data_IF_262441910460
#
_entry.id   IF_262441910460
#
_cell.length_a   1.000
_cell.length_b   1.000
_cell.length_c   1.000
_cell.angle_alpha   90.00
_cell.angle_beta   90.00
_cell.angle_gamma   90.00
#
_symmetry.space_group_name_H-M   'P 1'
#
loop_
_entity.id
_entity.type
_entity.pdbx_description
1 polymer ?
2 non-polymer ?
3 non-polymer ?
4 water ?
#
# COMPACT_ATOMS: atom_id res chain seq x y z
N UNK A 17 2.27 39.06 -1.08
CA UNK A 17 1.78 39.52 0.21
C UNK A 17 2.93 39.83 1.17
N UNK A 18 2.65 39.80 2.47
CA UNK A 18 3.65 40.09 3.49
C UNK A 18 3.78 38.92 4.46
N UNK A 19 2.75 38.63 5.26
CA UNK A 19 2.83 37.50 6.17
C UNK A 19 2.77 36.17 5.41
N UNK A 20 2.04 36.12 4.31
CA UNK A 20 2.01 34.92 3.47
C UNK A 20 3.40 34.58 2.96
N UNK A 21 4.04 35.53 2.29
CA UNK A 21 5.35 35.26 1.70
C UNK A 21 6.41 35.04 2.76
N UNK A 22 6.21 35.58 3.97
CA UNK A 22 7.11 35.28 5.07
C UNK A 22 7.02 33.81 5.46
N UNK A 23 5.80 33.27 5.51
CA UNK A 23 5.62 31.85 5.81
C UNK A 23 6.15 31.01 4.66
N UNK A 24 5.82 31.39 3.42
CA UNK A 24 6.15 30.58 2.25
C UNK A 24 7.65 30.32 2.16
N UNK A 25 8.48 31.33 2.44
CA UNK A 25 9.92 31.15 2.37
C UNK A 25 10.41 30.17 3.42
N UNK A 26 9.71 30.06 4.55
CA UNK A 26 10.07 29.07 5.57
C UNK A 26 9.64 27.68 5.13
N UNK A 27 8.37 27.54 4.73
CA UNK A 27 7.83 26.24 4.35
C UNK A 27 8.60 25.66 3.17
N UNK A 28 8.85 26.47 2.16
CA UNK A 28 9.54 26.01 0.96
C UNK A 28 11.05 25.93 1.13
N UNK A 29 11.57 26.16 2.32
CA UNK A 29 13.00 26.18 2.55
C UNK A 29 13.55 24.76 2.69
N UNK A 30 14.87 24.64 2.52
CA UNK A 30 15.52 23.35 2.70
C UNK A 30 15.55 22.95 4.16
N UNK A 31 15.76 23.92 5.06
CA UNK A 31 15.79 23.63 6.49
C UNK A 31 14.48 23.02 6.97
N UNK A 32 13.35 23.52 6.46
CA UNK A 32 12.05 23.03 6.89
C UNK A 32 11.91 21.54 6.59
N UNK A 33 12.10 21.17 5.32
CA UNK A 33 12.02 19.75 4.95
C UNK A 33 13.09 18.93 5.67
N UNK A 34 14.31 19.48 5.78
CA UNK A 34 15.36 18.82 6.53
C UNK A 34 14.95 18.58 7.97
N UNK A 35 14.32 19.58 8.59
CA UNK A 35 13.90 19.45 9.98
C UNK A 35 12.80 18.41 10.13
N UNK A 36 11.89 18.35 9.16
CA UNK A 36 10.84 17.33 9.19
C UNK A 36 11.44 15.95 8.96
N UNK A 37 12.27 15.81 7.92
CA UNK A 37 12.95 14.54 7.66
C UNK A 37 13.76 14.12 8.87
N UNK A 38 14.37 15.09 9.56
CA UNK A 38 15.05 14.82 10.81
C UNK A 38 14.10 14.22 11.84
N UNK A 39 13.02 14.95 12.14
CA UNK A 39 12.06 14.51 13.15
C UNK A 39 11.46 13.15 12.78
N UNK A 40 11.25 12.90 11.49
CA UNK A 40 10.66 11.64 11.06
C UNK A 40 11.56 10.48 11.45
N UNK A 41 12.86 10.60 11.16
CA UNK A 41 13.81 9.54 11.51
C UNK A 41 13.91 9.40 13.03
N UNK A 42 13.94 10.53 13.74
CA UNK A 42 13.97 10.49 15.20
C UNK A 42 12.76 9.75 15.75
N UNK A 43 11.56 10.09 15.26
CA UNK A 43 10.37 9.37 15.68
C UNK A 43 10.40 7.91 15.23
N UNK A 44 11.02 7.64 14.08
CA UNK A 44 11.13 6.27 13.62
C UNK A 44 11.89 5.39 14.60
N UNK A 45 13.01 5.88 15.11
CA UNK A 45 13.75 5.15 16.12
C UNK A 45 12.95 5.07 17.41
N UNK A 46 12.18 6.12 17.71
CA UNK A 46 11.35 6.12 18.91
C UNK A 46 10.34 4.98 18.89
N UNK A 47 9.64 4.81 17.77
CA UNK A 47 8.60 3.78 17.68
C UNK A 47 9.20 2.38 17.74
N UNK A 48 10.41 2.19 17.24
CA UNK A 48 11.03 0.88 17.30
C UNK A 48 11.45 0.50 18.71
N UNK A 49 11.96 1.46 19.48
CA UNK A 49 12.25 1.20 20.88
C UNK A 49 10.97 1.08 21.70
N UNK A 50 9.90 1.76 21.28
CA UNK A 50 8.63 1.68 21.97
C UNK A 50 8.06 0.27 22.00
N UNK A 51 8.53 -0.61 21.11
CA UNK A 51 8.09 -2.00 21.14
C UNK A 51 8.63 -2.74 22.36
N UNK A 52 9.88 -2.45 22.73
CA UNK A 52 10.50 -3.10 23.88
C UNK A 52 9.86 -2.59 25.17
N UNK A 53 9.33 -3.52 25.96
CA UNK A 53 8.73 -3.15 27.24
C UNK A 53 9.78 -2.89 28.32
N UNK A 54 10.99 -3.44 28.15
CA UNK A 54 12.11 -3.03 29.00
C UNK A 54 12.36 -1.52 28.86
N UNK A 55 12.39 -1.04 27.61
CA UNK A 55 12.58 0.38 27.37
C UNK A 55 11.38 1.19 27.86
N UNK A 56 10.17 0.66 27.70
CA UNK A 56 8.98 1.39 28.09
C UNK A 56 8.82 1.46 29.61
N UNK A 57 9.37 0.48 30.33
CA UNK A 57 9.39 0.58 31.79
C UNK A 57 10.38 1.65 32.23
N UNK A 58 11.49 1.78 31.52
CA UNK A 58 12.51 2.76 31.87
C UNK A 58 12.20 4.12 31.26
N UNK A 59 12.57 4.30 29.99
CA UNK A 59 12.38 5.58 29.30
C UNK A 59 10.98 5.74 28.74
N UNK A 60 9.95 5.31 29.47
CA UNK A 60 8.60 5.26 28.96
C UNK A 60 7.95 6.58 28.58
N UNK A 61 7.70 7.44 29.58
CA UNK A 61 7.00 8.70 29.32
C UNK A 61 7.81 9.64 28.43
N UNK A 62 9.13 9.43 28.37
CA UNK A 62 9.98 10.24 27.51
C UNK A 62 9.48 10.25 26.07
N UNK A 63 8.99 9.11 25.59
CA UNK A 63 8.61 8.95 24.20
C UNK A 63 7.15 9.29 23.95
N UNK A 64 6.27 9.11 24.94
CA UNK A 64 4.89 9.59 24.79
C UNK A 64 4.86 11.10 24.68
N UNK A 65 5.67 11.79 25.49
CA UNK A 65 5.88 13.22 25.32
C UNK A 65 6.44 13.53 23.93
N UNK A 66 7.56 12.91 23.58
CA UNK A 66 8.23 13.20 22.32
C UNK A 66 7.35 12.86 21.12
N UNK A 67 6.45 11.89 21.29
CA UNK A 67 5.48 11.61 20.24
C UNK A 67 4.44 12.72 20.14
N UNK A 68 3.86 13.11 21.28
CA UNK A 68 2.87 14.19 21.30
C UNK A 68 3.45 15.49 20.76
N UNK A 69 4.77 15.67 20.91
CA UNK A 69 5.42 16.86 20.37
C UNK A 69 5.41 16.82 18.84
N UNK A 70 5.92 15.72 18.28
CA UNK A 70 6.06 15.61 16.83
C UNK A 70 4.71 15.68 16.13
N UNK A 71 3.66 15.18 16.79
CA UNK A 71 2.32 15.21 16.18
C UNK A 71 1.87 16.65 15.96
N UNK A 72 2.10 17.52 16.95
CA UNK A 72 1.70 18.91 16.81
C UNK A 72 2.62 19.66 15.85
N UNK A 73 3.93 19.39 15.92
CA UNK A 73 4.86 19.94 14.94
C UNK A 73 4.42 19.58 13.53
N UNK A 74 3.90 18.36 13.36
CA UNK A 74 3.44 17.93 12.05
C UNK A 74 2.13 18.61 11.68
N UNK A 75 1.25 18.81 12.67
CA UNK A 75 0.03 19.56 12.43
C UNK A 75 0.34 20.99 12.03
N UNK A 76 1.26 21.63 12.77
CA UNK A 76 1.74 22.96 12.39
C UNK A 76 2.30 22.93 10.97
N UNK A 77 3.14 21.95 10.68
CA UNK A 77 3.74 21.82 9.36
C UNK A 77 2.66 21.65 8.29
N UNK A 78 1.61 20.89 8.60
CA UNK A 78 0.53 20.71 7.64
C UNK A 78 -0.28 21.99 7.52
N UNK A 79 -0.55 22.66 8.65
CA UNK A 79 -1.30 23.92 8.62
C UNK A 79 -0.57 24.95 7.77
N UNK A 80 0.73 25.14 8.05
CA UNK A 80 1.54 26.06 7.25
C UNK A 80 1.52 25.67 5.78
N UNK A 81 1.66 24.37 5.50
CA UNK A 81 1.69 23.91 4.12
C UNK A 81 0.35 24.13 3.42
N UNK A 82 -0.75 24.10 4.17
CA UNK A 82 -2.05 24.37 3.58
C UNK A 82 -2.19 25.85 3.23
N UNK A 83 -1.75 26.73 4.12
CA UNK A 83 -1.84 28.16 3.84
C UNK A 83 -0.99 28.54 2.63
N UNK A 84 0.16 27.90 2.47
CA UNK A 84 1.03 28.20 1.33
C UNK A 84 0.43 27.66 0.05
N UNK A 85 0.04 26.38 0.05
CA UNK A 85 -0.25 25.67 -1.19
C UNK A 85 -1.71 25.78 -1.63
N UNK A 86 -2.60 26.19 -0.74
CA UNK A 86 -4.00 26.54 -1.07
C UNK A 86 -4.70 25.29 -1.61
N UNK A 87 -5.39 25.37 -2.75
CA UNK A 87 -6.13 24.23 -3.27
C UNK A 87 -5.17 23.15 -3.76
N UNK A 88 -3.94 23.52 -4.15
CA UNK A 88 -3.01 22.53 -4.69
C UNK A 88 -2.59 21.51 -3.63
N UNK A 89 -2.64 21.89 -2.35
CA UNK A 89 -2.31 20.93 -1.30
C UNK A 89 -3.33 19.79 -1.26
N UNK A 90 -4.61 20.11 -1.41
CA UNK A 90 -5.66 19.10 -1.41
C UNK A 90 -5.89 18.49 -2.79
N UNK A 91 -4.98 18.73 -3.72
CA UNK A 91 -4.94 18.02 -5.00
C UNK A 91 -3.62 17.31 -5.20
N UNK A 92 -2.76 17.27 -4.19
CA UNK A 92 -1.48 16.60 -4.24
C UNK A 92 -1.55 15.33 -3.42
N UNK A 93 -1.33 14.15 -4.02
CA UNK A 93 -1.45 12.90 -3.26
C UNK A 93 -0.48 12.81 -2.09
N UNK A 94 0.77 13.25 -2.29
CA UNK A 94 1.74 13.21 -1.20
C UNK A 94 1.31 14.10 -0.05
N UNK A 95 0.69 15.24 -0.36
CA UNK A 95 0.17 16.11 0.69
C UNK A 95 -1.08 15.50 1.32
N UNK A 96 -2.01 15.01 0.48
CA UNK A 96 -3.21 14.35 0.98
C UNK A 96 -2.85 13.18 1.89
N UNK A 97 -1.81 12.43 1.53
CA UNK A 97 -1.34 11.35 2.39
C UNK A 97 -0.80 11.90 3.70
N UNK A 98 0.10 12.88 3.64
CA UNK A 98 0.64 13.50 4.84
C UNK A 98 -0.48 14.04 5.72
N UNK A 99 -1.53 14.59 5.12
CA UNK A 99 -2.70 15.03 5.87
C UNK A 99 -3.32 13.87 6.65
N UNK A 100 -3.56 12.75 5.97
CA UNK A 100 -4.36 11.68 6.58
C UNK A 100 -3.56 10.92 7.64
N UNK A 101 -2.26 10.71 7.42
CA UNK A 101 -1.47 9.97 8.39
C UNK A 101 -1.15 10.77 9.65
N UNK A 102 -1.40 12.08 9.62
CA UNK A 102 -1.29 12.91 10.81
C UNK A 102 -2.68 13.08 11.43
N UNK A 103 -3.70 13.16 10.58
CA UNK A 103 -5.07 13.16 11.08
C UNK A 103 -5.37 11.88 11.84
N UNK A 104 -4.92 10.74 11.33
CA UNK A 104 -5.01 9.49 12.06
C UNK A 104 -4.25 9.61 13.38
N UNK A 105 -3.08 10.24 13.35
CA UNK A 105 -2.25 10.40 14.54
C UNK A 105 -2.86 11.34 15.56
N UNK A 106 -3.95 12.04 15.22
CA UNK A 106 -4.52 13.04 16.12
C UNK A 106 -5.70 12.52 16.92
N UNK A 107 -6.48 11.59 16.36
CA UNK A 107 -7.60 10.98 17.07
C UNK A 107 -7.08 10.38 18.36
N UNK A 108 -7.61 10.78 19.51
CA UNK A 108 -6.99 10.39 20.79
C UNK A 108 -7.05 8.89 21.03
N UNK A 109 -6.14 8.42 21.88
CA UNK A 109 -6.06 7.01 22.20
C UNK A 109 -7.34 6.47 22.83
N UNK A 110 -8.13 7.33 23.46
CA UNK A 110 -9.37 6.91 24.10
C UNK A 110 -10.42 6.62 23.03
N UNK A 111 -10.77 5.34 22.89
CA UNK A 111 -11.79 4.89 21.96
C UNK A 111 -11.98 3.40 22.14
N UNK A 112 -13.07 2.88 21.59
CA UNK A 112 -13.27 1.44 21.52
C UNK A 112 -12.60 0.87 20.30
N UNK A 113 -11.58 1.58 19.80
CA UNK A 113 -10.82 1.18 18.60
C UNK A 113 -9.36 1.55 18.86
N UNK A 114 -8.66 0.68 19.59
CA UNK A 114 -7.25 0.90 19.89
C UNK A 114 -6.35 0.65 18.69
N UNK A 115 -6.91 0.24 17.55
CA UNK A 115 -6.10 0.03 16.36
C UNK A 115 -5.58 1.35 15.80
N UNK A 116 -6.24 2.47 16.11
CA UNK A 116 -5.76 3.76 15.64
C UNK A 116 -4.46 4.14 16.32
N UNK A 117 -4.22 3.63 17.53
CA UNK A 117 -2.93 3.83 18.19
C UNK A 117 -1.81 3.07 17.49
N UNK A 118 -2.15 2.08 16.67
CA UNK A 118 -1.16 1.38 15.87
C UNK A 118 -0.97 2.05 14.52
N UNK A 119 -2.05 2.57 13.94
CA UNK A 119 -1.95 3.33 12.69
C UNK A 119 -1.13 4.61 12.85
N UNK A 120 -0.77 4.98 14.08
CA UNK A 120 0.20 6.05 14.30
C UNK A 120 1.45 5.85 13.46
N UNK A 121 1.89 4.60 13.32
CA UNK A 121 3.17 4.30 12.70
C UNK A 121 3.19 4.67 11.23
N UNK A 122 2.03 4.76 10.57
CA UNK A 122 2.00 5.15 9.17
C UNK A 122 2.61 6.53 8.94
N UNK A 123 2.72 7.35 9.99
CA UNK A 123 3.45 8.62 9.89
C UNK A 123 4.94 8.43 9.64
N UNK A 124 5.45 7.20 9.70
CA UNK A 124 6.80 6.92 9.26
C UNK A 124 6.91 6.89 7.74
N UNK A 125 5.78 6.68 7.04
CA UNK A 125 5.75 6.76 5.59
C UNK A 125 5.94 8.18 5.08
N UNK A 126 5.92 9.17 5.97
CA UNK A 126 6.24 10.54 5.58
C UNK A 126 7.65 10.62 5.00
N UNK A 127 8.55 9.78 5.47
CA UNK A 127 9.91 9.74 4.94
C UNK A 127 9.93 9.40 3.46
N UNK A 128 8.85 8.84 2.93
CA UNK A 128 8.70 8.68 1.50
C UNK A 128 8.31 10.00 0.86
N UNK A 129 7.21 10.60 1.33
CA UNK A 129 6.73 11.85 0.78
C UNK A 129 7.68 13.01 1.01
N UNK A 130 8.61 12.88 1.95
CA UNK A 130 9.51 13.98 2.26
C UNK A 130 10.84 13.88 1.53
N UNK A 131 11.29 12.67 1.20
CA UNK A 131 12.56 12.44 0.53
C UNK A 131 12.27 12.22 -0.96
N UNK A 132 12.66 13.14 -1.84
CA UNK A 132 12.28 13.01 -3.26
C UNK A 132 12.88 11.80 -3.95
N UNK A 133 13.91 11.18 -3.39
CA UNK A 133 14.41 9.93 -3.97
C UNK A 133 13.37 8.83 -3.88
N UNK A 134 12.69 8.72 -2.73
CA UNK A 134 11.69 7.67 -2.54
C UNK A 134 10.45 7.95 -3.38
N UNK A 135 9.98 9.21 -3.41
CA UNK A 135 8.82 9.58 -4.20
C UNK A 135 8.97 9.16 -5.66
N UNK A 136 10.19 9.30 -6.20
CA UNK A 136 10.44 8.94 -7.58
C UNK A 136 10.21 7.45 -7.81
N UNK A 137 10.66 6.62 -6.87
CA UNK A 137 10.44 5.18 -6.97
C UNK A 137 8.97 4.85 -6.83
N UNK A 138 8.36 5.34 -5.74
CA UNK A 138 6.95 5.07 -5.46
C UNK A 138 6.08 5.49 -6.63
N UNK A 139 6.43 6.60 -7.27
CA UNK A 139 5.70 7.04 -8.46
C UNK A 139 5.92 6.07 -9.63
N UNK A 140 7.14 5.56 -9.76
CA UNK A 140 7.43 4.62 -10.85
C UNK A 140 6.68 3.31 -10.65
N UNK A 141 6.63 2.81 -9.42
CA UNK A 141 5.94 1.56 -9.15
C UNK A 141 4.43 1.72 -9.35
N UNK A 142 3.86 2.79 -8.80
CA UNK A 142 2.42 3.03 -8.97
C UNK A 142 2.08 3.22 -10.44
N UNK A 143 3.00 3.77 -11.24
CA UNK A 143 2.70 4.10 -12.62
C UNK A 143 2.41 2.87 -13.47
N UNK A 144 2.73 1.67 -12.99
CA UNK A 144 2.35 0.46 -13.70
C UNK A 144 0.92 0.06 -13.38
N UNK A 145 0.41 0.45 -12.21
CA UNK A 145 -0.96 0.07 -11.83
C UNK A 145 -2.01 0.51 -12.85
N UNK A 146 -1.97 1.73 -13.41
CA UNK A 146 -3.06 2.15 -14.32
C UNK A 146 -3.45 1.13 -15.39
N UNK A 147 -2.50 0.64 -16.18
CA UNK A 147 -2.84 -0.32 -17.22
C UNK A 147 -3.29 -1.65 -16.67
N UNK A 148 -2.82 -2.01 -15.47
CA UNK A 148 -3.16 -3.30 -14.88
C UNK A 148 -4.59 -3.35 -14.35
N UNK A 149 -5.22 -2.19 -14.14
CA UNK A 149 -6.58 -2.17 -13.58
C UNK A 149 -7.55 -3.00 -14.40
N UNK A 150 -7.34 -3.05 -15.72
CA UNK A 150 -8.22 -3.84 -16.57
C UNK A 150 -8.02 -5.33 -16.36
N UNK A 151 -6.77 -5.77 -16.27
CA UNK A 151 -6.49 -7.18 -15.97
C UNK A 151 -6.85 -7.50 -14.54
N UNK A 152 -6.66 -6.55 -13.62
CA UNK A 152 -7.04 -6.76 -12.22
C UNK A 152 -8.53 -7.02 -12.12
N UNK A 153 -9.34 -6.35 -12.95
CA UNK A 153 -10.78 -6.54 -12.91
C UNK A 153 -11.16 -7.95 -13.35
N UNK A 154 -10.56 -8.42 -14.45
CA UNK A 154 -10.84 -9.78 -14.92
C UNK A 154 -10.51 -10.81 -13.86
N UNK A 155 -9.36 -10.65 -13.19
CA UNK A 155 -8.98 -11.59 -12.14
C UNK A 155 -9.93 -11.52 -10.96
N UNK A 156 -10.33 -10.30 -10.57
CA UNK A 156 -11.23 -10.14 -9.44
C UNK A 156 -12.60 -10.75 -9.74
N UNK A 157 -13.07 -10.64 -10.98
CA UNK A 157 -14.30 -11.31 -11.37
C UNK A 157 -14.10 -12.82 -11.39
N UNK A 158 -13.01 -13.29 -12.00
CA UNK A 158 -12.66 -14.69 -11.98
C UNK A 158 -12.69 -15.26 -10.57
N UNK A 159 -12.08 -14.53 -9.63
CA UNK A 159 -12.09 -14.95 -8.24
C UNK A 159 -13.51 -15.02 -7.68
N UNK A 160 -14.30 -13.98 -7.96
CA UNK A 160 -15.67 -13.91 -7.44
C UNK A 160 -16.51 -15.08 -7.95
N UNK A 161 -16.34 -15.44 -9.22
CA UNK A 161 -17.13 -16.53 -9.79
C UNK A 161 -16.74 -17.86 -9.14
N UNK A 162 -15.44 -18.13 -9.03
CA UNK A 162 -15.00 -19.37 -8.41
C UNK A 162 -15.25 -19.38 -6.91
N UNK A 163 -15.18 -18.23 -6.26
CA UNK A 163 -15.49 -18.18 -4.83
C UNK A 163 -16.96 -18.50 -4.56
N UNK A 164 -17.85 -18.12 -5.49
CA UNK A 164 -19.23 -18.57 -5.39
C UNK A 164 -19.30 -20.07 -5.56
N UNK A 165 -18.64 -20.59 -6.59
CA UNK A 165 -18.68 -22.02 -6.90
C UNK A 165 -18.06 -22.83 -5.76
N UNK A 166 -16.92 -22.39 -5.24
CA UNK A 166 -16.25 -23.15 -4.19
C UNK A 166 -17.08 -23.16 -2.91
N UNK A 167 -17.72 -22.04 -2.58
CA UNK A 167 -18.57 -22.00 -1.40
C UNK A 167 -19.72 -22.99 -1.52
N UNK A 168 -20.27 -23.14 -2.73
CA UNK A 168 -21.39 -24.04 -2.93
C UNK A 168 -20.96 -25.50 -3.00
N UNK A 169 -19.76 -25.77 -3.51
CA UNK A 169 -19.30 -27.14 -3.65
C UNK A 169 -18.72 -27.69 -2.34
N UNK A 170 -17.95 -26.87 -1.63
CA UNK A 170 -17.12 -27.37 -0.53
C UNK A 170 -17.46 -26.78 0.83
N UNK A 171 -18.13 -25.64 0.88
CA UNK A 171 -18.41 -24.99 2.15
C UNK A 171 -19.25 -25.81 3.11
N UNK A 172 -19.93 -26.84 2.61
CA UNK A 172 -20.74 -27.69 3.48
C UNK A 172 -19.86 -28.57 4.37
N UNK A 173 -19.06 -29.43 3.75
CA UNK A 173 -18.16 -30.31 4.50
C UNK A 173 -16.88 -29.61 4.95
N UNK A 174 -16.65 -28.37 4.52
CA UNK A 174 -15.40 -27.66 4.81
C UNK A 174 -15.71 -26.21 5.10
N UNK A 175 -16.32 -25.92 6.27
CA UNK A 175 -16.72 -24.54 6.54
C UNK A 175 -15.56 -23.59 6.75
N UNK A 176 -14.49 -24.04 7.43
CA UNK A 176 -13.36 -23.17 7.72
C UNK A 176 -12.77 -22.58 6.45
N UNK A 177 -12.65 -23.38 5.41
CA UNK A 177 -12.01 -22.96 4.16
C UNK A 177 -12.99 -22.34 3.18
N UNK A 178 -14.23 -22.84 3.14
CA UNK A 178 -15.14 -22.48 2.06
C UNK A 178 -16.56 -22.17 2.51
N UNK A 179 -16.87 -22.21 3.81
CA UNK A 179 -18.24 -22.11 4.28
C UNK A 179 -18.88 -20.77 4.07
N UNK A 180 -18.12 -19.84 3.47
CA UNK A 180 -18.58 -18.49 3.27
C UNK A 180 -17.80 -17.89 2.11
N UNK A 181 -18.48 -17.06 1.32
CA UNK A 181 -17.86 -16.41 0.18
C UNK A 181 -16.54 -15.73 0.56
N UNK A 182 -16.50 -15.08 1.72
CA UNK A 182 -15.28 -14.44 2.16
C UNK A 182 -14.17 -15.43 2.42
N UNK A 183 -14.49 -16.56 3.04
CA UNK A 183 -13.49 -17.59 3.29
C UNK A 183 -12.99 -18.19 1.98
N UNK A 184 -13.90 -18.50 1.05
CA UNK A 184 -13.49 -19.00 -0.25
C UNK A 184 -12.63 -17.99 -1.00
N UNK A 185 -12.90 -16.69 -0.81
CA UNK A 185 -12.01 -15.67 -1.36
C UNK A 185 -10.61 -15.81 -0.77
N UNK A 186 -10.52 -15.89 0.56
CA UNK A 186 -9.21 -16.04 1.21
C UNK A 186 -8.53 -17.33 0.77
N UNK A 187 -9.26 -18.44 0.79
CA UNK A 187 -8.66 -19.72 0.44
C UNK A 187 -8.19 -19.73 -1.01
N UNK A 188 -8.98 -19.16 -1.92
CA UNK A 188 -8.57 -19.14 -3.32
C UNK A 188 -7.34 -18.28 -3.51
N UNK A 189 -7.23 -17.19 -2.75
CA UNK A 189 -6.00 -16.39 -2.78
C UNK A 189 -4.81 -17.19 -2.27
N UNK A 190 -5.05 -18.05 -1.27
CA UNK A 190 -4.00 -18.94 -0.79
C UNK A 190 -3.62 -19.96 -1.86
N UNK A 191 -4.60 -20.41 -2.64
CA UNK A 191 -4.30 -21.32 -3.75
C UNK A 191 -3.52 -20.59 -4.84
N UNK A 192 -3.81 -19.30 -5.04
CA UNK A 192 -3.06 -18.52 -6.02
C UNK A 192 -1.59 -18.43 -5.61
N UNK A 193 -1.32 -18.19 -4.33
CA UNK A 193 0.06 -18.17 -3.84
C UNK A 193 0.68 -19.56 -3.81
N UNK A 194 -0.09 -20.61 -4.10
CA UNK A 194 0.32 -22.01 -4.03
C UNK A 194 0.69 -22.44 -2.61
N UNK A 195 0.33 -21.64 -1.61
CA UNK A 195 0.66 -21.94 -0.21
C UNK A 195 -0.17 -23.13 0.26
N UNK A 196 0.47 -24.30 0.38
CA UNK A 196 -0.18 -25.51 0.87
C UNK A 196 -1.45 -25.84 0.09
N UNK A 197 -1.46 -25.50 -1.21
CA UNK A 197 -2.68 -25.66 -1.99
C UNK A 197 -3.07 -27.13 -2.10
N UNK A 198 -2.09 -28.03 -2.18
CA UNK A 198 -2.38 -29.46 -2.37
C UNK A 198 -2.46 -30.17 -1.02
N UNK A 199 -1.33 -30.26 -0.31
CA UNK A 199 -1.31 -30.99 0.96
C UNK A 199 -2.30 -30.42 1.97
N UNK A 200 -2.49 -29.11 1.95
CA UNK A 200 -3.31 -28.48 2.97
C UNK A 200 -4.77 -28.31 2.62
N UNK A 201 -5.08 -28.23 1.32
CA UNK A 201 -6.44 -27.88 0.90
C UNK A 201 -7.02 -28.95 -0.03
N UNK A 202 -6.45 -29.08 -1.23
CA UNK A 202 -7.07 -29.90 -2.26
C UNK A 202 -7.04 -31.37 -1.89
N UNK A 203 -5.92 -31.84 -1.32
CA UNK A 203 -5.85 -33.24 -0.93
C UNK A 203 -6.85 -33.59 0.17
N UNK A 204 -7.01 -32.79 1.23
CA UNK A 204 -8.13 -33.06 2.16
C UNK A 204 -9.48 -32.97 1.48
N UNK A 205 -9.64 -32.00 0.57
CA UNK A 205 -10.89 -31.88 -0.18
C UNK A 205 -11.19 -33.16 -0.95
N UNK A 206 -10.16 -33.73 -1.58
CA UNK A 206 -10.36 -34.90 -2.41
C UNK A 206 -10.72 -36.13 -1.61
N UNK A 207 -10.44 -36.14 -0.30
CA UNK A 207 -10.86 -37.24 0.54
C UNK A 207 -12.37 -37.34 0.65
N UNK A 208 -13.10 -36.29 0.26
CA UNK A 208 -14.55 -36.25 0.29
C UNK A 208 -15.12 -36.06 -1.11
N UNK A 209 -14.58 -35.08 -1.86
CA UNK A 209 -14.97 -34.80 -3.24
C UNK A 209 -13.82 -35.19 -4.15
N UNK A 210 -13.81 -36.40 -4.70
CA UNK A 210 -12.62 -36.87 -5.42
C UNK A 210 -12.25 -36.05 -6.65
N UNK A 211 -13.20 -35.32 -7.23
CA UNK A 211 -12.95 -34.55 -8.44
C UNK A 211 -12.65 -33.08 -8.13
N UNK A 212 -12.33 -32.75 -6.89
CA UNK A 212 -12.00 -31.37 -6.54
C UNK A 212 -10.80 -30.87 -7.33
N UNK A 213 -9.92 -31.78 -7.76
CA UNK A 213 -8.78 -31.40 -8.60
C UNK A 213 -9.24 -30.78 -9.91
N UNK A 214 -10.41 -31.19 -10.41
CA UNK A 214 -10.94 -30.60 -11.64
C UNK A 214 -11.25 -29.13 -11.44
N UNK A 215 -11.48 -28.72 -10.20
CA UNK A 215 -11.76 -27.32 -9.89
C UNK A 215 -10.48 -26.50 -9.75
N UNK A 216 -9.50 -27.02 -9.01
CA UNK A 216 -8.37 -26.21 -8.58
C UNK A 216 -7.20 -26.21 -9.54
N UNK A 217 -6.87 -27.36 -10.15
CA UNK A 217 -5.79 -27.40 -11.14
C UNK A 217 -6.05 -26.41 -12.27
N UNK A 218 -7.25 -26.34 -12.87
CA UNK A 218 -7.50 -25.23 -13.81
C UNK A 218 -7.42 -23.86 -13.17
N UNK A 219 -7.95 -23.70 -11.94
CA UNK A 219 -7.84 -22.42 -11.26
C UNK A 219 -6.39 -22.00 -11.10
N UNK A 220 -5.51 -22.95 -10.74
CA UNK A 220 -4.09 -22.64 -10.66
C UNK A 220 -3.53 -22.30 -12.03
N UNK A 221 -4.03 -22.96 -13.08
CA UNK A 221 -3.54 -22.69 -14.42
C UNK A 221 -3.92 -21.30 -14.88
N UNK A 222 -5.21 -20.95 -14.81
CA UNK A 222 -5.66 -19.63 -15.26
C UNK A 222 -4.99 -18.53 -14.45
N UNK A 223 -5.06 -18.65 -13.12
CA UNK A 223 -4.51 -17.61 -12.24
C UNK A 223 -3.03 -17.39 -12.52
N UNK A 224 -2.27 -18.47 -12.69
CA UNK A 224 -0.84 -18.33 -12.96
C UNK A 224 -0.60 -17.78 -14.37
N UNK A 225 -1.30 -18.34 -15.36
CA UNK A 225 -1.10 -17.93 -16.75
C UNK A 225 -1.42 -16.46 -16.96
N UNK A 226 -2.32 -15.90 -16.14
CA UNK A 226 -2.62 -14.47 -16.22
C UNK A 226 -1.51 -13.66 -15.56
N UNK A 227 -1.07 -14.07 -14.37
CA UNK A 227 0.00 -13.37 -13.67
C UNK A 227 1.25 -13.28 -14.52
N UNK A 228 1.59 -14.36 -15.22
CA UNK A 228 2.76 -14.35 -16.10
C UNK A 228 2.55 -13.37 -17.24
N UNK A 229 1.42 -13.48 -17.95
CA UNK A 229 1.17 -12.59 -19.08
C UNK A 229 1.03 -11.14 -18.64
N UNK A 230 0.59 -10.92 -17.40
CA UNK A 230 0.56 -9.56 -16.86
C UNK A 230 1.96 -8.98 -16.81
N UNK A 231 2.93 -9.76 -16.34
CA UNK A 231 4.30 -9.28 -16.26
C UNK A 231 4.91 -9.18 -17.65
N UNK A 232 4.66 -10.19 -18.50
CA UNK A 232 5.20 -10.18 -19.86
C UNK A 232 4.71 -8.96 -20.62
N UNK A 233 3.41 -8.65 -20.50
CA UNK A 233 2.88 -7.46 -21.16
C UNK A 233 3.52 -6.19 -20.61
N UNK A 234 3.73 -6.13 -19.30
CA UNK A 234 4.37 -4.97 -18.70
C UNK A 234 5.72 -4.72 -19.34
N UNK A 235 6.45 -5.79 -19.66
CA UNK A 235 7.79 -5.64 -20.24
C UNK A 235 7.70 -5.36 -21.73
N UNK A 236 7.05 -6.25 -22.48
CA UNK A 236 7.08 -6.18 -23.94
C UNK A 236 6.35 -4.93 -24.45
N UNK A 237 5.29 -4.51 -23.76
CA UNK A 237 4.55 -3.34 -24.23
C UNK A 237 5.28 -2.04 -23.88
N UNK A 238 5.96 -2.01 -22.73
CA UNK A 238 6.73 -0.83 -22.34
C UNK A 238 7.86 -0.53 -23.28
N UNK A 239 8.17 -1.46 -24.18
CA UNK A 239 9.42 -1.43 -24.91
C UNK A 239 9.20 -1.57 -26.41
N UNK A 240 7.94 -1.76 -26.85
CA UNK A 240 7.56 -1.30 -28.17
C UNK A 240 7.51 0.22 -28.24
N UNK A 241 7.34 0.87 -27.09
CA UNK A 241 7.32 2.33 -27.04
C UNK A 241 8.71 2.89 -27.27
N UNK A 242 9.69 2.37 -26.54
CA UNK A 242 11.08 2.73 -26.75
C UNK A 242 11.58 2.26 -28.11
N UNK A 243 10.91 1.28 -28.71
CA UNK A 243 11.25 0.79 -30.04
C UNK A 243 10.53 1.57 -31.14
N UNK A 244 9.64 2.49 -30.78
CA UNK A 244 9.03 3.42 -31.72
C UNK A 244 9.45 4.86 -31.48
N UNK A 245 9.74 5.23 -30.23
CA UNK A 245 10.40 6.50 -29.95
C UNK A 245 11.80 6.54 -30.55
N UNK A 246 12.42 5.38 -30.76
CA UNK A 246 13.64 5.27 -31.55
C UNK A 246 13.35 5.18 -33.04
N UNK A 247 12.30 4.42 -33.41
CA UNK A 247 11.86 4.36 -34.79
C UNK A 247 11.48 5.73 -35.34
N UNK A 248 11.18 6.68 -34.47
CA UNK A 248 10.84 8.04 -34.88
C UNK A 248 12.08 8.92 -35.00
N UNK A 249 12.97 8.87 -34.01
CA UNK A 249 14.17 9.69 -34.04
C UNK A 249 15.17 9.26 -35.11
N UNK A 250 14.93 8.12 -35.77
CA UNK A 250 15.78 7.71 -36.88
C UNK A 250 15.22 8.18 -38.21
N UNK A 251 13.90 8.15 -38.37
CA UNK A 251 13.28 8.76 -39.54
C UNK A 251 13.35 10.28 -39.48
N UNK A 252 13.57 10.84 -38.28
CA UNK A 252 13.74 12.28 -38.15
C UNK A 252 14.89 12.77 -39.02
N UNK A 253 16.02 12.06 -39.00
CA UNK A 253 17.26 12.58 -39.54
C UNK A 253 17.47 12.28 -41.02
N UNK A 254 16.70 11.36 -41.59
CA UNK A 254 16.85 11.03 -43.00
C UNK A 254 15.87 11.88 -43.82
N UNK A 255 15.33 12.92 -43.20
CA UNK A 255 14.46 13.85 -43.91
C UNK A 255 14.73 15.30 -43.52
X LIG B 1 -13.94 -11.54 6.32
X LIG B 1 -15.71 -13.06 5.18
X LIG B 1 -14.28 -12.60 5.32
X LIG B 1 -13.40 -13.90 5.63
X LIG B 1 -11.99 -13.77 5.97
X LIG B 1 -11.50 -15.06 6.57
X LIG B 1 -12.02 -15.42 7.95
X LIG B 1 -11.82 -14.26 8.87
X LIG B 1 -13.47 -15.75 7.91
X LIG B 1 -11.28 -16.59 8.48
X LIG B 1 -13.78 -12.15 3.85
X LIG B 1 -12.71 -11.17 3.73
X LIG B 1 -12.08 -11.27 2.36
X LIG B 1 -11.08 -12.40 2.24
X LIG B 1 -10.60 -12.40 0.88
X LIG B 1 -9.36 -11.96 0.69
X LIG B 1 -8.51 -12.02 1.53
X LIG B 1 -9.20 -11.35 -0.68
X LIG B 1 -8.19 -12.04 -1.54
X LIG B 1 -7.69 -11.17 -2.68
X LIG B 1 -8.33 -11.43 -4.03
X LIG B 1 -7.67 -10.65 -5.14
X LIG B 1 -8.17 -11.00 -6.53
X LIG B 1 -7.46 -10.24 -7.64
X LIG B 1 -5.98 -10.52 -7.73
X LIG B 1 -5.29 -9.82 -8.88
X LIG B 1 -3.81 -10.12 -8.98
X LIG B 1 -3.12 -9.44 -10.14
X LIG B 1 -13.08 -11.52 1.34
X LIG B 1 -13.93 -10.53 1.00
X LIG B 1 -14.73 -10.06 1.76
X LIG B 1 -13.72 -10.10 -0.42
X LIG B 1 -13.33 -8.66 -0.53
X LIG B 1 -13.00 -8.24 -1.95
X LIG B 1 -11.83 -8.98 -2.56
X LIG B 1 -11.29 -8.33 -3.81
X LIG B 1 -10.98 -6.86 -3.64
X LIG B 1 -10.18 -6.25 -4.77
X LIG B 1 -8.80 -6.84 -4.93
X LIG B 1 -7.95 -6.13 -5.97
X LIG B 1 -6.97 -5.14 -5.40
X LIG B 1 -6.43 -4.15 -6.41
X LIG B 1 -5.36 -3.23 -5.90
X LIG B 1 -5.02 -2.11 -6.86
X LIG C 1 3.87 11.06 -9.64
X LIG C 1 1.89 12.47 -10.55
X LIG C 1 2.63 11.87 -9.40
X LIG C 1 3.00 13.05 -8.36
X LIG C 1 1.59 10.96 -8.56
X LIG C 1 0.86 9.92 -9.26
X LIG C 1 0.45 8.80 -8.33
X LIG C 1 1.59 8.24 -7.50
X LIG C 1 1.78 9.04 -6.31
X LIG C 1 1.13 8.63 -5.22
X LIG C 1 0.32 7.75 -5.22
X LIG C 1 1.56 9.42 -4.01
X LIG C 1 0.96 8.91 -2.73
X LIG C 1 1.86 7.92 -2.00
X LIG C 1 1.24 7.35 -0.74
X LIG C 1 2.20 6.72 0.23
X LIG C 1 2.99 5.54 -0.30
X LIG C 1 3.72 4.76 0.77
X LIG C 1 4.65 3.71 0.25
X LIG C 1 4.03 2.73 -0.72
X LIG C 1 4.99 1.73 -1.30
X LIG C 1 4.39 0.84 -2.36
X LIG C 1 -0.67 9.15 -7.46
X LIG C 1 -1.91 8.92 -7.92
X LIG C 1 -2.31 9.31 -8.99
X LIG C 1 -2.69 8.05 -6.98
X LIG C 1 -2.79 8.61 -5.59
X LIG C 1 -3.08 7.55 -4.55
X LIG C 1 -3.17 8.08 -3.14
X LIG C 1 -3.21 7.02 -2.08
X LIG D 1 -10.90 -6.50 18.07
X LIG D 1 -9.94 -7.83 16.03
X LIG D 1 -9.84 -7.40 17.47
X LIG D 1 -9.74 -8.71 18.39
X LIG D 1 -9.38 -8.58 19.79
X LIG D 1 -9.58 -9.91 20.47
X LIG D 1 -9.19 -9.98 21.94
X LIG D 1 -7.72 -9.77 22.10
X LIG D 1 -9.92 -8.91 22.70
X LIG D 1 -9.57 -11.30 22.51
X LIG D 1 -8.43 -6.67 17.68
X LIG D 1 -8.21 -5.34 17.14
X LIG D 1 -7.55 -5.37 15.77
X LIG D 1 -6.39 -6.34 15.68
X LIG D 1 -5.78 -6.24 14.37
X LIG D 1 -6.35 -6.94 13.39
X LIG D 1 -7.25 -7.73 13.57
X LIG D 1 -5.73 -6.63 12.06
X LIG D 1 -5.57 -5.17 11.78
X LIG D 1 -5.14 -4.90 10.35
X LIG D 1 -4.59 -3.52 10.08
X LIG D 1 -4.13 -3.34 8.65
X LIG D 1 -3.36 -2.08 8.37
X LIG D 1 -2.88 -1.98 6.94
X LIG D 1 -2.03 -0.78 6.64
X LIG D 1 -1.56 -0.70 5.20
X LIG D 1 -8.50 -5.56 14.68
X LIG D 1 -9.26 -4.52 14.30
X LIG D 1 -9.63 -3.66 15.05
X LIG D 1 -9.52 -4.51 12.81
X LIG D 1 -10.52 -3.48 12.39
X LIG D 1 -10.44 -3.14 10.92
X LIG D 1 -9.22 -2.34 10.53
X LIG D 1 -9.20 -1.86 9.11
X LIG E 1 -25.17 -13.96 6.04
X LIG E 1 -24.45 -16.40 6.63
X LIG E 1 -24.11 -14.93 6.50
X LIG E 1 -23.58 -14.42 7.92
X LIG E 1 -24.45 -14.54 9.08
X LIG E 1 -23.88 -13.76 10.24
X LIG E 1 -24.63 -13.90 11.55
X LIG E 1 -24.42 -15.25 12.13
X LIG E 1 -24.16 -12.88 12.52
X LIG E 1 -26.10 -13.70 11.33
X LIG E 1 -22.84 -14.82 5.51
X LIG E 1 -22.12 -13.56 5.40
X LIG E 1 -21.16 -13.68 4.24
X LIG E 1 -21.86 -13.78 2.91
X LIG E 1 -22.05 -12.45 2.38
X LIG E 1 -22.66 -12.38 1.21
X LIG E 1 -23.27 -13.28 0.72
X LIG E 1 -22.42 -11.04 0.54
X LIG E 1 -22.51 -11.11 -0.96
X LIG E 1 -22.19 -9.79 -1.62
X LIG E 1 -22.04 -9.87 -3.12
X LIG E 1 -21.56 -8.59 -3.76
X LIG E 1 -21.11 -8.73 -5.19
X LIG E 1 -20.54 -7.45 -5.78
X LIG E 1 -19.93 -7.61 -7.14
X LIG E 1 -20.88 -8.14 -8.20
X LIG E 1 -20.26 -8.28 -9.56
X LIG E 1 -21.10 -9.05 -10.55
X LIG E 1 -20.41 -9.30 -11.87
X LIG E 1 -21.15 -10.30 -12.74
X LIG E 1 -20.24 -12.56 4.26
X LIG E 1 -19.20 -12.55 3.41
X LIG E 1 -18.89 -13.47 2.70
X LIG E 1 -18.45 -11.23 3.46
X LIG E 1 -18.65 -10.37 2.25
X LIG E 1 -17.92 -10.88 1.01
X LIG E 1 -18.00 -9.92 -0.15
X LIG E 1 -17.16 -10.28 -1.36
X LIG E 1 -17.21 -9.23 -2.44
X LIG E 1 -16.47 -9.60 -3.72
X LIG E 1 -16.54 -8.53 -4.78
X LIG E 1 -16.03 -8.95 -6.13
X LIG E 1 -16.22 -7.90 -7.20
X LIG E 1 -15.89 -8.36 -8.61
X LIG E 1 -16.14 -7.31 -9.66
X LIG E 1 -15.86 -7.76 -11.07
X LIG F 1 0.94 -22.20 -18.58
X LIG F 1 1.36 -21.94 -17.15
X LIG F 1 1.10 -23.09 -16.21
X LIG F 1 1.55 -22.82 -14.78
X LIG F 1 1.28 -23.96 -13.83
X LIG F 1 1.75 -23.70 -12.42
X LIG F 1 3.24 -23.45 -12.31
X LIG F 1 3.67 -23.04 -10.92
X LIG F 1 5.15 -22.75 -10.79
X LIG F 1 5.56 -22.21 -9.44
X LIG F 1 7.02 -21.88 -9.31
X LIG F 1 7.39 -21.26 -7.99
X LIG G 1 9.05 0.22 -16.81
X LIG G 1 7.75 1.01 -17.07
X LIG G 1 8.70 2.03 -19.26
X LIG G 1 8.94 3.30 -20.08
X LIG G 1 7.62 4.04 -20.35
X LIG G 1 6.94 4.31 -18.99
X LIG G 1 5.74 5.18 -19.37
X LIG G 1 6.29 6.07 -20.51
X LIG G 1 7.70 5.51 -20.86
X LIG G 1 6.75 3.19 -21.29
X LIG G 1 6.77 0.07 -17.79
X LIG G 1 10.05 0.95 -15.91
X LIG G 1 9.42 1.30 -14.58
X LIG G 1 8.17 2.14 -14.79
X LIG G 1 7.16 1.43 -15.70
X LIG G 1 5.87 2.26 -15.87
X LIG G 1 6.04 3.48 -16.78
X LIG G 1 6.70 3.09 -18.12
X LIG G 1 8.00 2.29 -17.92
X LIG G 1 8.11 5.80 -22.32
X LIG G 1 10.36 2.02 -13.75
X LIG G 1 6.85 4.50 -16.16
X LIG G 1 9.85 4.15 -19.34
X LIG H 1 2.86 1.52 -21.37
X LIG H 1 2.74 0.52 -20.21
X LIG H 1 1.15 -1.01 -21.56
X LIG H 1 -0.12 -1.86 -21.59
X LIG H 1 -0.15 -2.85 -20.41
X LIG H 1 -0.03 -2.01 -19.12
X LIG H 1 -0.29 -3.05 -18.04
X LIG H 1 -1.46 -3.87 -18.61
X LIG H 1 -1.47 -3.62 -20.15
X LIG H 1 1.03 -3.84 -20.56
X LIG H 1 3.89 -0.50 -20.34
X LIG H 1 1.93 2.72 -21.26
X LIG H 1 2.15 3.46 -19.96
X LIG H 1 1.94 2.53 -18.80
X LIG H 1 2.85 1.29 -18.87
X LIG H 1 2.65 0.37 -17.64
X LIG H 1 1.36 -0.43 -17.71
X LIG H 1 1.24 -1.19 -19.04
X LIG H 1 1.38 -0.24 -20.25
X LIG H 1 -1.82 -4.91 -20.93
X LIG H 1 -1.64 -4.79 -22.44
X LIG H 1 -3.26 -5.36 -20.58
X LIG H 1 -4.37 -4.51 -21.20
X LIG H 1 -4.88 -5.00 -22.53
X LIG H 1 -5.81 -4.25 -23.13
X LIG H 1 -4.47 -6.04 -23.04
X LIG H 1 1.25 4.59 -19.87
X LIG H 1 0.20 0.40 -17.53
X LIG H 1 -1.27 -0.98 -21.54
#
# INVERSE_FOLDING_TARGET
>A
MDYKDDDDKGSLVPRGSHMYLRITNIVESSFFTKFIIYLIVLNGITMGLETSKTFMQSFGVYTTLFNQIVITIFTIEIILRIYVHRISFFKDPWSLFDFFVVAISLVPTSSGFEILRVLRVLRLFRLVTAVPQMRKIVSALISTIPGMLSVIALMTLFFYIFAIMATQLFGERFPEWFGTLGESFYTLFQVMTLESWSMGIVRPLMEVYPYAWVFFIPFIFVVTFVMINLVVAIIVDAMAILNQKEEQHIIDEVQSH
>B hetero
1 PX4 O1 O2 P1 O3 C1 C2 N1 C3 C4 C5 O4 C6 C7 C8 O5 C9 O6 C10 C11 C12 C13 C14 C15 C16 C17 C18 C19 C20 O7 C23 O8 C24 C25 C26 C27 C28 C29 C30 C31 C32 C33 C34 C35 C36
>C hetero
1 PX4 O1 O2 P1 O3 O4 C6 C7 C8 O5 C9 O6 C10 C11 C12 C13 C14 C15 C16 C17 C18 C19 C20 O7 C23 O8 C24 C25 C26 C27 C28
>D hetero
1 PX4 O1 O2 P1 O3 C1 C2 N1 C3 C4 C5 O4 C6 C7 C8 O5 C9 O6 C10 C11 C12 C13 C14 C15 C16 C17 C18 O7 C23 O8 C24 C25 C26 C27 C28
>E hetero
1 PX4 O1 O2 P1 O3 C1 C2 N1 C3 C4 C5 O4 C6 C7 C8 O5 C9 O6 C10 C11 C12 C13 C14 C15 C16 C17 C18 C19 C20 C21 C22 O7 C23 O8 C24 C25 C26 C27 C28 C29 C30 C31 C32 C33 C34 C35 C36
>F hetero
1 PX4 C11 C12 C13 C14 C15 C16 C17 C18 C19 C20 C21 C22
>G hetero
1 CPS C1 C2 C3 C4 C5 C6 C7 C8 C9 C10 C11 C12 C13 C14 C15 C16 C17 C18 C19 C20 O2 O3 O4
>H hetero
1 CPS C1 C2 C3 C4 C5 C6 C7 C8 C9 C10 C11 C12 C13 C14 C15 C16 C17 C18 C19 C20 C21 C22 C23 C24 N1 O1 O2 O3 O4
#
